data_IF_668557327985
#
_entry.id   IF_668557327985
#
_cell.length_a   1.000
_cell.length_b   1.000
_cell.length_c   1.000
_cell.angle_alpha   90.00
_cell.angle_beta   90.00
_cell.angle_gamma   90.00
#
_symmetry.space_group_name_H-M   'P 1'
#
loop_
_entity.id
_entity.type
_entity.pdbx_description
1 polymer ?
#
# COMPACT_ATOMS: atom_id res chain seq x y z
N UNK A 1 4.80 -9.77 -8.74
CA UNK A 1 4.53 -9.20 -10.02
C UNK A 1 6.15 -8.00 -9.92
N UNK A 2 7.00 -8.41 -10.83
CA UNK A 2 8.25 -7.18 -10.40
C UNK A 2 8.35 -5.75 -11.92
N UNK A 3 8.67 -5.14 -11.00
CA UNK A 3 8.92 -3.64 -11.79
C UNK A 3 10.26 -4.05 -13.09
N UNK A 4 9.29 -3.84 -13.93
CA UNK A 4 10.56 -3.61 -15.67
C UNK A 4 10.27 -1.93 -15.83
N UNK A 5 11.33 -1.55 -16.75
CA UNK A 5 11.99 -0.17 -17.00
C UNK A 5 11.19 0.28 -17.94
N UNK A 6 10.39 -0.60 -18.75
CA UNK A 6 8.89 -0.47 -19.58
C UNK A 6 8.06 0.24 -19.38
N UNK A 7 7.46 0.21 -18.08
CA UNK A 7 6.09 0.31 -17.25
C UNK A 7 5.47 1.52 -17.58
N UNK A 8 4.23 1.55 -18.16
CA UNK A 8 3.60 2.46 -18.96
C UNK A 8 3.37 3.44 -17.78
N UNK A 9 3.77 3.21 -16.51
CA UNK A 9 3.85 4.33 -15.44
C UNK A 9 4.56 5.47 -15.69
N UNK A 10 5.68 5.25 -16.29
CA UNK A 10 6.97 6.70 -16.67
C UNK A 10 6.00 7.42 -17.99
N UNK A 11 5.57 6.88 -18.94
CA UNK A 11 5.01 7.89 -19.66
C UNK A 11 3.56 7.95 -20.05
N UNK A 12 2.53 7.37 -19.22
CA UNK A 12 1.45 7.97 -19.91
C UNK A 12 0.74 9.10 -18.62
N UNK A 13 1.29 10.36 -19.09
CA UNK A 13 0.45 11.64 -18.18
C UNK A 13 -1.01 11.03 -18.79
N UNK A 14 -1.57 10.15 -18.44
CA UNK A 14 -3.21 10.00 -18.07
C UNK A 14 -4.11 10.50 -17.35
N UNK A 15 -4.71 11.33 -17.87
CA UNK A 15 -5.43 12.37 -16.50
C UNK A 15 -6.14 12.28 -15.71
N UNK A 16 -5.58 11.17 -15.19
CA UNK A 16 -6.29 10.52 -13.78
C UNK A 16 -5.40 10.50 -12.65
N UNK A 17 -4.01 10.85 -12.97
CA UNK A 17 -2.71 10.57 -12.25
C UNK A 17 -2.49 12.54 -12.12
N UNK A 18 -3.05 13.31 -12.53
CA UNK A 18 -2.92 15.13 -11.82
C UNK A 18 -3.75 15.53 -11.26
N UNK A 19 -5.54 14.71 -11.12
CA UNK A 19 -6.27 14.19 -9.81
C UNK A 19 -5.65 14.42 -8.36
N UNK A 20 -4.27 13.17 -8.86
CA UNK A 20 -4.22 13.28 -7.21
C UNK A 20 -2.76 14.19 -6.55
N UNK A 21 -2.06 14.62 -7.66
CA UNK A 21 -1.30 15.85 -6.93
C UNK A 21 -1.79 17.14 -6.69
N UNK A 22 -3.32 17.37 -6.22
CA UNK A 22 -3.39 18.59 -5.35
C UNK A 22 -3.59 18.34 -3.87
N UNK A 23 -2.21 18.81 -3.47
CA UNK A 23 -2.42 19.63 -1.87
C UNK A 23 -1.94 18.65 -0.86
N UNK A 24 -0.13 17.94 -0.52
CA UNK A 24 0.26 18.42 0.76
C UNK A 24 -0.06 19.17 1.78
N UNK A 25 -0.78 19.01 2.32
CA UNK A 25 -0.78 20.19 3.89
C UNK A 25 -1.31 19.06 4.78
N UNK A 26 -0.76 18.76 5.96
CA UNK A 26 -0.57 17.96 7.04
C UNK A 26 -2.21 18.13 7.96
N UNK A 27 -2.82 18.03 7.16
CA UNK A 27 -4.17 17.73 7.85
C UNK A 27 -4.78 16.20 8.37
N UNK A 28 -5.34 16.06 9.45
CA UNK A 28 -5.71 14.59 9.47
C UNK A 28 -6.90 14.37 8.69
N UNK A 29 -6.70 13.47 7.93
CA UNK A 29 -7.77 13.15 7.01
C UNK A 29 -8.94 12.35 7.81
N UNK A 30 -9.88 13.05 8.51
CA UNK A 30 -10.89 12.68 8.92
C UNK A 30 -11.38 12.04 7.43
N UNK A 31 -11.37 10.64 7.00
CA UNK A 31 -12.04 10.03 6.42
C UNK A 31 -13.45 9.62 6.51
N UNK A 32 -14.57 10.55 6.43
CA UNK A 32 -16.07 10.14 6.96
C UNK A 32 -16.40 8.89 6.64
N UNK A 33 -16.09 7.92 7.65
CA UNK A 33 -16.68 6.54 8.02
C UNK A 33 -18.06 6.60 8.51
N UNK A 34 -18.97 7.07 7.86
CA UNK A 34 -20.51 7.47 8.21
C UNK A 34 -20.97 6.14 9.07
N UNK A 35 -21.34 6.37 10.46
CA UNK A 35 -21.93 5.45 11.01
C UNK A 35 -21.42 3.56 11.40
N UNK A 36 -19.70 3.53 11.20
CA UNK A 36 -19.36 2.28 11.67
C UNK A 36 -19.08 2.10 12.99
N UNK A 37 -19.53 1.12 13.42
CA UNK A 37 -19.36 0.92 15.15
C UNK A 37 -17.87 0.14 15.53
N UNK A 38 -17.26 -0.52 14.38
CA UNK A 38 -15.85 -1.51 14.72
C UNK A 38 -15.27 -1.13 13.46
N UNK A 39 -14.31 -1.04 13.43
CA UNK A 39 -13.06 -1.03 12.71
C UNK A 39 -11.73 -1.92 12.77
N UNK A 40 -11.13 -1.96 12.19
CA UNK A 40 -9.83 -2.76 12.08
C UNK A 40 -8.94 -2.13 11.06
N UNK A 41 -7.25 -2.24 11.07
CA UNK A 41 -6.42 -1.66 10.51
C UNK A 41 -5.50 -3.19 9.72
N UNK A 42 -4.89 -2.96 8.91
CA UNK A 42 -4.00 -3.96 8.65
C UNK A 42 -3.02 -3.49 7.84
N UNK A 43 -1.43 -3.53 8.15
CA UNK A 43 -0.65 -3.00 7.94
C UNK A 43 0.52 -3.43 7.24
N UNK A 44 0.39 -3.60 6.09
CA UNK A 44 1.74 -4.08 4.78
C UNK A 44 2.78 -3.49 5.14
N UNK A 45 3.42 -5.07 5.54
CA UNK A 45 5.20 -4.97 5.78
C UNK A 45 5.73 -4.82 4.73
N UNK A 46 6.07 -3.29 5.11
CA UNK A 46 6.89 -2.70 3.95
C UNK A 46 6.96 -2.78 2.34
N UNK A 47 6.02 -2.67 1.98
CA UNK A 47 5.33 -2.68 0.76
C UNK A 47 6.41 -2.51 -0.17
N UNK A 48 7.42 -1.40 -0.67
CA UNK A 48 8.18 -1.43 -1.33
C UNK A 48 9.11 -2.52 -1.16
N UNK A 49 9.76 -3.14 -0.15
CA UNK A 49 10.84 -4.59 -0.15
C UNK A 49 10.03 -5.28 -0.92
N UNK A 50 8.72 -5.61 -0.89
CA UNK A 50 7.90 -7.09 -0.99
C UNK A 50 8.04 -6.84 -3.09
N UNK A 51 8.13 -5.75 -3.50
CA UNK A 51 8.27 -5.37 -5.51
C UNK A 51 9.35 -5.36 -5.50
N UNK A 52 10.02 -6.37 -6.35
CA UNK A 52 11.05 -6.38 -7.04
C UNK A 52 11.63 -5.96 -8.42
N UNK A 53 12.67 -5.12 -8.45
CA UNK A 53 13.22 -4.76 -9.42
C UNK A 53 13.77 -5.39 -10.26
N UNK A 54 13.28 -5.92 -11.83
CA UNK A 54 13.86 -5.93 -12.94
C UNK A 54 15.03 -6.05 -12.78
N UNK A 55 16.23 -6.92 -13.74
CA UNK A 55 17.35 -6.90 -13.63
C UNK A 55 17.86 -5.41 -14.22
N UNK A 56 17.41 -5.09 -15.40
CA UNK A 56 17.62 -4.28 -16.22
C UNK A 56 17.39 -2.87 -15.78
N UNK A 57 16.73 -2.96 -14.54
CA UNK A 57 16.23 -1.57 -13.86
C UNK A 57 17.42 -0.92 -12.97
N UNK A 58 17.68 -2.23 -12.27
CA UNK A 58 18.69 -2.14 -11.03
C UNK A 58 20.20 -1.08 -10.91
N UNK A 59 20.72 -1.28 -12.53
CA UNK A 59 21.78 0.13 -12.84
C UNK A 59 21.26 1.27 -12.44
N UNK A 60 19.86 1.45 -12.73
CA UNK A 60 19.08 3.32 -12.65
C UNK A 60 18.73 3.89 -11.07
N UNK A 61 18.84 2.59 -9.70
CA UNK A 61 19.19 2.73 -8.45
C UNK A 61 20.19 2.26 -7.71
N UNK A 62 21.22 2.58 -8.62
CA UNK A 62 22.62 2.45 -8.47
C UNK A 62 23.24 3.60 -7.54
N UNK A 63 23.73 3.35 -6.35
CA UNK A 63 24.59 4.39 -5.08
C UNK A 63 25.99 4.06 -4.67
N UNK A 64 26.76 4.76 -4.40
CA UNK A 64 28.06 4.79 -4.29
C UNK A 64 28.42 5.29 -2.77
N UNK A 65 28.51 3.88 -2.06
CA UNK A 65 28.86 4.27 -0.53
C UNK A 65 30.24 3.63 -0.20
N UNK A 66 31.09 4.76 0.45
CA UNK A 66 32.42 4.41 0.92
C UNK A 66 33.12 3.79 0.02
N UNK A 67 33.43 4.22 -1.43
CA UNK A 67 34.37 3.92 -2.85
C UNK A 67 33.38 2.69 -3.28
N UNK A 68 32.34 1.82 -2.93
CA UNK A 68 31.52 0.70 -3.47
C UNK A 68 30.37 0.58 -3.93
N UNK A 69 30.34 0.65 -5.10
CA UNK A 69 29.01 0.53 -6.02
C UNK A 69 27.44 -0.47 -5.45
N UNK A 70 26.57 0.13 -5.14
CA UNK A 70 25.65 -0.96 -4.46
C UNK A 70 24.57 -0.66 -5.49
N UNK A 71 23.51 -1.42 -5.61
CA UNK A 71 22.24 -1.35 -6.55
C UNK A 71 21.46 -1.79 -5.76
N UNK A 72 19.58 -1.43 -5.92
CA UNK A 72 18.85 -1.87 -5.03
C UNK A 72 18.17 -3.11 -5.72
N UNK A 73 17.61 -4.46 -5.50
CA UNK A 73 17.08 -5.75 -5.89
C UNK A 73 15.52 -5.12 -5.84
N UNK A 74 15.43 -4.07 -4.61
CA UNK A 74 13.78 -3.95 -4.19
C UNK A 74 13.38 -2.74 -4.93
N UNK A 75 11.97 -1.97 -5.07
CA UNK A 75 11.98 -0.71 -4.96
C UNK A 75 12.33 -0.10 -4.02
N UNK A 76 13.13 1.24 -3.90
CA UNK A 76 13.93 1.72 -2.83
C UNK A 76 13.07 2.52 -1.76
N UNK A 77 13.03 2.79 -0.93
CA UNK A 77 12.44 3.70 -0.03
C UNK A 77 13.15 5.19 -0.21
N UNK A 78 12.36 5.89 -0.22
CA UNK A 78 12.50 7.43 -0.11
C UNK A 78 12.71 7.77 -2.53
N UNK A 79 12.33 6.89 -3.22
CA UNK A 79 12.09 7.48 -4.59
C UNK A 79 10.96 7.52 -4.70
N UNK A 80 10.92 9.01 -5.80
CA UNK A 80 9.25 9.60 -5.57
C UNK A 80 7.96 8.85 -6.30
N UNK A 81 8.48 8.06 -6.50
CA UNK A 81 7.20 7.41 -7.30
C UNK A 81 6.69 5.93 -7.00
N UNK A 82 7.78 5.71 -5.35
CA UNK A 82 7.36 4.15 -4.88
C UNK A 82 6.54 4.00 -4.26
N UNK A 83 5.75 4.93 -3.60
CA UNK A 83 4.48 5.42 -2.73
C UNK A 83 3.08 5.10 -4.16
N UNK A 84 3.48 5.84 -5.31
CA UNK A 84 2.23 5.61 -6.14
C UNK A 84 2.32 4.33 -6.91
N UNK A 85 3.67 3.50 -6.77
CA UNK A 85 3.34 1.88 -7.28
C UNK A 85 3.00 0.99 -6.51
N UNK A 86 3.61 1.24 -5.12
CA UNK A 86 2.67 0.39 -4.34
C UNK A 86 1.77 0.88 -4.82
N UNK A 87 1.07 2.06 -3.55
CA UNK A 87 -0.91 2.23 -3.93
C UNK A 87 -1.13 1.36 -4.88
N UNK A 88 -1.21 1.61 -6.32
CA UNK A 88 -1.64 0.85 -7.31
C UNK A 88 -1.38 -0.51 -7.67
N UNK A 89 -0.25 -0.97 -7.02
CA UNK A 89 -0.32 -2.46 -7.13
C UNK A 89 -0.84 -3.34 -5.99
N UNK A 90 -1.01 -2.68 -5.07
CA UNK A 90 -1.93 -2.96 -3.51
C UNK A 90 -2.99 -2.95 -4.24
N UNK A 91 -3.61 -2.28 -4.63
CA UNK A 91 -5.37 -1.84 -5.27
C UNK A 91 -5.65 -2.43 -6.33
N UNK A 92 -5.15 -3.15 -7.05
CA UNK A 92 -4.94 -4.01 -8.79
C UNK A 92 -5.08 -4.95 -7.87
N UNK A 93 -4.34 -5.88 -7.31
CA UNK A 93 -4.68 -7.16 -6.41
C UNK A 93 -5.70 -7.12 -5.28
N UNK A 94 -6.50 -5.95 -4.79
CA UNK A 94 -7.61 -5.82 -3.98
C UNK A 94 -8.79 -5.87 -5.04
N UNK A 95 -9.01 -5.23 -5.81
CA UNK A 95 -10.07 -5.26 -7.10
C UNK A 95 -9.66 -6.78 -7.82
N UNK A 96 -8.65 -7.26 -7.99
CA UNK A 96 -8.52 -9.05 -8.54
C UNK A 96 -9.28 -9.94 -7.25
N UNK A 97 -8.65 -9.43 -6.71
CA UNK A 97 -9.45 -10.51 -4.99
C UNK A 97 -10.62 -10.22 -4.84
N UNK A 98 -11.68 -9.32 -5.61
CA UNK A 98 -12.90 -8.88 -5.10
C UNK A 98 -13.21 -8.55 -3.63
N UNK A 99 -11.76 -7.54 -3.11
CA UNK A 99 -12.31 -7.20 -1.36
C UNK A 99 -13.41 -6.66 -1.35
N UNK A 100 -13.63 -7.22 0.01
CA UNK A 100 -15.00 -5.92 0.63
C UNK A 100 -14.57 -4.48 1.53
N UNK A 101 -15.39 -3.83 1.08
CA UNK A 101 -15.27 -2.83 1.32
C UNK A 101 -14.38 -2.18 2.37
N UNK A 102 -13.27 -1.12 1.99
CA UNK A 102 -12.25 -0.64 2.41
C UNK A 102 -11.74 0.45 2.45
N UNK A 103 -11.16 1.38 2.70
CA UNK A 103 -9.78 2.33 2.45
C UNK A 103 -8.35 1.73 2.72
N UNK A 104 -7.60 2.68 1.77
CA UNK A 104 -6.30 2.43 1.43
C UNK A 104 -5.77 3.76 1.54
N UNK A 105 -4.65 3.91 2.47
CA UNK A 105 -4.00 5.06 2.62
C UNK A 105 -2.55 4.53 2.54
N UNK A 106 -1.95 4.40 1.33
CA UNK A 106 -0.09 3.85 1.25
C UNK A 106 -0.06 2.64 1.57
N UNK A 107 0.43 2.14 2.90
CA UNK A 107 0.98 0.81 2.99
C UNK A 107 -0.24 0.29 4.15
N UNK A 108 -1.60 1.37 4.31
CA UNK A 108 -2.38 0.90 5.76
C UNK A 108 -3.69 0.60 5.17
N UNK A 109 -4.55 -0.68 5.60
CA UNK A 109 -5.83 -0.59 5.17
C UNK A 109 -6.61 -0.68 6.13
N UNK A 110 -7.86 -0.05 6.00
CA UNK A 110 -9.09 -0.01 6.69
C UNK A 110 -9.91 -0.28 6.64
N UNK A 111 -10.61 -1.33 7.73
CA UNK A 111 -11.97 -2.16 7.03
C UNK A 111 -13.26 -1.62 8.51
N UNK A 112 -14.33 -1.27 8.28
CA UNK A 112 -15.36 -1.54 9.02
C UNK A 112 -16.26 -2.39 8.60
N UNK A 113 -17.21 -1.94 9.78
CA UNK A 113 -18.73 -2.75 9.76
C UNK A 113 -19.67 -2.50 11.15
N UNK A 114 -20.73 -2.80 11.63
CA UNK A 114 -21.15 -3.21 12.19
C UNK A 114 -21.23 -3.65 13.55
N UNK A 115 -20.63 -5.13 13.38
CA UNK A 115 -20.45 -5.92 14.41
C UNK A 115 -18.90 -6.15 14.28
N UNK A 116 -18.19 -6.35 15.28
CA UNK A 116 -16.65 -6.98 15.51
C UNK A 116 -16.40 -8.38 14.40
N UNK A 117 -17.32 -9.54 14.26
CA UNK A 117 -17.53 -10.50 13.13
C UNK A 117 -17.04 -10.22 12.02
N UNK A 118 -17.57 -9.16 11.45
CA UNK A 118 -17.74 -8.68 10.10
C UNK A 118 -16.77 -8.02 9.84
N UNK A 119 -16.13 -7.79 10.66
CA UNK A 119 -15.08 -6.11 10.13
C UNK A 119 -13.90 -7.47 10.30
N UNK A 120 -13.84 -8.67 11.37
CA UNK A 120 -12.52 -9.77 11.28
C UNK A 120 -12.52 -10.42 10.02
N UNK A 121 -13.79 -10.96 9.40
CA UNK A 121 -14.08 -11.85 8.29
C UNK A 121 -13.48 -10.75 7.32
N UNK A 122 -14.08 -9.34 6.74
CA UNK A 122 -13.84 -8.40 6.35
C UNK A 122 -12.04 -8.91 5.98
N UNK A 123 -11.69 -8.00 7.19
CA UNK A 123 -10.15 -8.65 7.49
C UNK A 123 -9.37 -9.45 7.30
N UNK A 124 -10.08 -10.77 7.41
CA UNK A 124 -9.23 -12.04 6.62
C UNK A 124 -9.42 -12.32 5.58
N UNK A 125 -10.28 -11.72 4.78
CA UNK A 125 -10.86 -11.76 3.07
C UNK A 125 -9.32 -11.15 2.46
N UNK A 126 -9.57 -10.01 3.15
CA UNK A 126 -8.13 -8.60 2.61
C UNK A 126 -6.84 -9.21 2.74
N UNK A 127 -6.64 -9.70 3.70
CA UNK A 127 -5.17 -10.50 4.02
C UNK A 127 -4.93 -11.45 3.29
N UNK A 128 -6.15 -12.23 3.51
CA UNK A 128 -5.93 -13.95 1.90
C UNK A 128 -5.33 -12.94 0.36
N UNK A 129 -6.04 -11.88 -0.03
CA UNK A 129 -5.75 -11.71 -0.94
C UNK A 129 -4.46 -10.87 -1.78
N UNK A 130 -4.17 -9.83 -0.20
CA UNK A 130 -2.85 -9.43 -0.43
C UNK A 130 -1.46 -10.65 0.31
N UNK A 131 -1.60 -11.77 0.43
CA UNK A 131 -0.85 -13.00 0.59
C UNK A 131 -0.69 -13.45 -0.74
N UNK A 132 -1.63 -14.03 -1.29
CA UNK A 132 -1.89 -14.03 -2.85
C UNK A 132 -1.53 -13.79 -3.78
N UNK A 133 -1.13 -12.14 -3.44
CA UNK A 133 -0.73 -11.18 -4.51
C UNK A 133 0.93 -10.94 -4.08
N UNK A 134 1.44 -11.62 -2.99
CA UNK A 134 3.11 -11.39 -2.45
C UNK A 134 2.75 -10.79 -1.50
N UNK A 135 2.20 -9.91 -0.85
CA UNK A 135 2.40 -8.97 -0.50
C UNK A 135 2.44 -9.52 1.30
N UNK A 136 3.53 -8.69 2.03
CA UNK A 136 3.94 -9.34 3.88
C UNK A 136 3.19 -8.38 4.28
N UNK A 137 2.61 -9.22 5.40
CA UNK A 137 1.23 -8.48 6.29
C UNK A 137 2.00 -8.78 7.99
N UNK A 138 2.27 -7.23 8.27
CA UNK A 138 2.88 -7.21 9.89
C UNK A 138 1.70 -7.64 10.60
N UNK A 139 1.53 -8.91 11.36
CA UNK A 139 1.08 -9.34 12.09
C UNK A 139 0.53 -8.88 13.69
N UNK A 140 1.89 -7.96 13.57
CA UNK A 140 1.82 -6.89 14.77
C UNK A 140 0.81 -5.45 15.34
N UNK A 141 0.14 -5.27 14.50
CA UNK A 141 -1.16 -4.32 14.08
C UNK A 141 -2.61 -4.50 13.61
N UNK A 142 -2.61 -5.70 13.48
CA UNK A 142 -4.19 -6.13 13.80
C UNK A 142 -4.80 -5.76 15.09
N UNK A 143 -5.16 -4.39 14.72
CA UNK A 143 -6.14 -3.74 16.14
C UNK A 143 -7.52 -4.39 15.80
N UNK A 144 -7.52 -5.35 16.71
CA UNK A 144 -8.71 -5.86 16.81
C UNK A 144 -10.19 -4.88 16.51
N UNK A 145 -11.43 -5.13 16.49
CA UNK A 145 -12.43 -4.18 16.25
C UNK A 145 -12.54 -3.18 17.54
N UNK A 146 -12.22 -1.98 17.22
CA UNK A 146 -12.09 -1.05 18.29
C UNK A 146 -13.41 -0.07 17.71
N UNK A 147 -13.59 0.95 18.28
CA UNK A 147 -14.80 1.82 18.60
C UNK A 147 -14.31 3.45 17.80
N UNK A 148 -12.76 3.45 17.93
CA UNK A 148 -11.59 4.44 17.64
C UNK A 148 -10.42 3.89 16.74
N UNK A 149 -9.92 4.63 15.44
CA UNK A 149 -8.59 4.36 15.13
C UNK A 149 -8.02 5.60 15.38
N UNK A 150 -6.77 5.52 15.90
CA UNK A 150 -5.61 6.40 15.56
C UNK A 150 -5.17 6.22 14.65
N UNK A 151 -4.54 6.68 13.64
CA UNK A 151 -3.71 6.78 12.65
C UNK A 151 -2.26 6.98 13.04
N UNK A 152 -1.72 7.12 14.34
CA UNK A 152 -0.40 7.65 14.55
C UNK A 152 -0.54 7.33 15.90
N UNK A 153 0.99 6.23 15.73
CA UNK A 153 1.40 6.01 17.05
C UNK A 153 3.07 5.84 17.05
#
# INVERSE_FOLDING_TARGET
MEIDCGLPCLERSDSTIERCCAGHAGTPVRAGVQAAKWYATIDIANAFFSIPLAAECRPQFAFTWRGVQYTWNRLPQGWKHSPTICHGLIQAALEKGEAPEHLQYIDDIIVWGNTAMEVFEKGEKIIQILLKAGFAIKKSKVKGPAREISFWE
#
